data_IF_534646376861
#
_entry.id   IF_534646376861
#
_cell.length_a   1.000
_cell.length_b   1.000
_cell.length_c   1.000
_cell.angle_alpha   90.00
_cell.angle_beta   90.00
_cell.angle_gamma   90.00
#
_symmetry.space_group_name_H-M   'P 1'
#
loop_
_entity.id
_entity.type
_entity.pdbx_description
1 polymer ?
#
# COMPACT_ATOMS: atom_id res chain seq x y z
N UNK A 1 15.00 -11.21 5.59
CA UNK A 1 14.15 -10.42 6.74
C UNK A 1 14.87 -10.36 7.69
N UNK A 2 15.17 -9.29 8.41
CA UNK A 2 15.77 -8.81 9.22
C UNK A 2 15.32 -9.58 10.35
N UNK A 3 15.76 -10.24 11.40
CA UNK A 3 15.30 -11.43 12.31
C UNK A 3 15.21 -10.35 13.57
N UNK A 4 13.61 -11.19 13.48
CA UNK A 4 12.51 -10.50 14.98
C UNK A 4 13.84 -10.76 16.13
N UNK A 5 13.03 -10.07 16.97
CA UNK A 5 13.35 -10.09 18.34
C UNK A 5 12.56 -11.49 18.65
N UNK A 6 12.81 -12.11 19.19
CA UNK A 6 13.20 -13.52 19.83
C UNK A 6 13.47 -14.27 21.14
N UNK A 7 12.77 -14.86 21.88
CA UNK A 7 13.57 -15.36 23.40
C UNK A 7 14.68 -16.04 22.76
N UNK A 8 15.20 -15.91 23.72
CA UNK A 8 16.38 -16.49 23.74
C UNK A 8 17.26 -17.70 23.58
N UNK A 9 16.44 -18.47 24.13
CA UNK A 9 16.35 -19.96 24.39
C UNK A 9 15.38 -20.58 23.12
N UNK A 10 14.53 -20.00 23.13
CA UNK A 10 13.11 -20.77 22.59
C UNK A 10 12.67 -20.72 21.31
N UNK A 11 13.79 -19.27 20.66
CA UNK A 11 13.35 -18.47 19.09
C UNK A 11 11.93 -18.52 18.74
N UNK A 12 11.06 -18.02 19.46
CA UNK A 12 9.66 -17.69 19.90
C UNK A 12 10.08 -16.16 19.47
N UNK A 13 9.38 -15.49 18.53
CA UNK A 13 8.77 -14.46 18.22
C UNK A 13 8.40 -13.91 19.61
N UNK A 14 8.85 -12.48 20.28
CA UNK A 14 8.45 -11.91 21.01
C UNK A 14 7.59 -10.49 20.84
N UNK A 15 6.25 -11.15 20.32
CA UNK A 15 5.21 -10.43 19.60
C UNK A 15 4.68 -8.76 20.23
N UNK A 16 4.72 -8.77 21.45
CA UNK A 16 4.93 -7.34 22.47
C UNK A 16 5.96 -6.39 22.15
N UNK A 17 7.00 -6.74 20.92
CA UNK A 17 7.76 -6.21 20.79
C UNK A 17 8.29 -5.45 19.24
N UNK A 18 6.67 -6.00 18.65
CA UNK A 18 6.40 -5.41 17.11
C UNK A 18 5.47 -4.15 17.44
N UNK A 19 5.83 -3.21 16.64
CA UNK A 19 4.82 -1.90 16.63
C UNK A 19 3.70 -1.83 16.16
N UNK A 20 3.08 -3.33 15.67
CA UNK A 20 1.86 -3.52 14.92
C UNK A 20 0.80 -4.18 16.23
N UNK A 21 1.55 -5.30 17.09
CA UNK A 21 0.69 -5.08 18.56
C UNK A 21 1.32 -4.49 19.62
N UNK A 22 2.11 -3.26 19.71
CA UNK A 22 2.54 -2.37 20.70
C UNK A 22 1.30 -1.25 20.36
N UNK A 23 0.99 -0.99 19.50
CA UNK A 23 -0.14 -0.22 19.33
C UNK A 23 -1.23 -0.62 19.11
N UNK A 24 -1.75 -1.93 19.65
CA UNK A 24 -2.82 -2.35 19.66
C UNK A 24 -3.18 -2.40 18.45
N UNK A 25 -2.78 -2.53 16.86
CA UNK A 25 -3.12 -2.08 15.44
C UNK A 25 -3.61 -3.95 15.51
N UNK A 26 -2.33 -5.16 16.10
CA UNK A 26 -3.10 -6.35 15.85
C UNK A 26 -3.21 -7.05 17.47
N UNK A 27 -4.61 -7.47 17.23
CA UNK A 27 -4.79 -8.21 18.42
C UNK A 27 -3.86 -9.22 19.19
N UNK A 28 -3.57 -9.20 20.47
CA UNK A 28 -2.93 -10.09 20.93
C UNK A 28 -3.26 -11.99 20.52
N UNK A 29 -2.53 -12.34 19.75
CA UNK A 29 -2.31 -13.92 19.45
C UNK A 29 -2.37 -14.22 18.18
N UNK A 30 -2.72 -13.23 17.37
CA UNK A 30 -3.33 -13.31 15.89
C UNK A 30 -1.57 -13.16 15.49
N UNK A 31 -1.48 -14.07 14.57
CA UNK A 31 -0.11 -14.05 14.05
C UNK A 31 -0.12 -12.96 12.89
N UNK A 32 1.68 -12.46 12.58
CA UNK A 32 1.80 -11.00 11.62
C UNK A 32 1.36 -11.55 10.28
N UNK A 33 0.53 -10.72 9.78
CA UNK A 33 0.65 -10.77 8.06
C UNK A 33 2.13 -11.40 7.45
N UNK A 34 2.09 -12.33 6.72
CA UNK A 34 3.05 -12.76 5.67
C UNK A 34 3.47 -11.69 4.43
N UNK A 35 4.50 -11.49 4.39
CA UNK A 35 5.04 -10.36 3.35
C UNK A 35 5.79 -11.09 1.95
N UNK A 36 5.65 -10.52 1.04
CA UNK A 36 6.45 -10.68 -0.07
C UNK A 36 6.77 -9.45 -0.73
N UNK A 37 8.22 -9.19 -0.90
CA UNK A 37 8.57 -8.12 -1.47
C UNK A 37 8.90 -8.71 -2.85
N UNK A 38 8.68 -7.78 -3.75
CA UNK A 38 8.64 -8.44 -5.27
C UNK A 38 9.51 -7.32 -5.59
N UNK A 39 10.67 -7.83 -6.14
CA UNK A 39 11.96 -7.35 -7.23
C UNK A 39 12.26 -8.06 -8.18
N UNK A 40 12.89 -6.91 -9.12
CA UNK A 40 13.17 -7.13 -10.22
C UNK A 40 14.13 -8.51 -10.22
N UNK A 41 14.92 -8.80 -9.80
CA UNK A 41 16.04 -9.63 -10.11
C UNK A 41 15.99 -11.10 -9.84
N UNK A 42 14.41 -11.36 -9.05
CA UNK A 42 14.27 -12.52 -8.21
C UNK A 42 12.81 -13.43 -9.42
N UNK A 43 12.30 -12.65 -11.01
CA UNK A 43 11.51 -13.36 -11.53
C UNK A 43 11.11 -14.42 -11.98
N UNK A 44 11.31 -15.22 -11.41
CA UNK A 44 11.13 -16.63 -12.21
C UNK A 44 9.53 -17.40 -11.30
N UNK A 45 9.43 -16.79 -10.31
CA UNK A 45 8.46 -17.30 -9.43
C UNK A 45 7.41 -17.06 -8.63
N UNK A 46 7.28 -15.85 -9.22
CA UNK A 46 6.30 -15.19 -8.12
C UNK A 46 4.58 -15.59 -7.97
N UNK A 47 4.26 -15.93 -9.47
CA UNK A 47 3.08 -16.44 -9.69
C UNK A 47 2.47 -17.35 -8.24
N UNK A 48 3.49 -18.31 -8.53
CA UNK A 48 2.81 -19.45 -6.63
C UNK A 48 2.81 -18.74 -5.51
N UNK A 49 3.31 -17.43 -5.58
CA UNK A 49 3.83 -17.09 -3.86
C UNK A 49 2.79 -16.29 -3.80
N UNK A 50 2.22 -15.53 -4.37
CA UNK A 50 1.44 -14.50 -4.51
C UNK A 50 0.22 -14.87 -3.71
N UNK A 51 -0.54 -15.96 -3.73
CA UNK A 51 -1.41 -16.78 -3.27
C UNK A 51 -1.03 -17.07 -1.85
N UNK A 52 -0.55 -17.21 -1.16
CA UNK A 52 0.49 -17.78 -0.41
C UNK A 52 1.00 -16.34 0.84
N UNK A 53 0.36 -15.07 0.39
CA UNK A 53 1.15 -14.18 1.43
C UNK A 53 -0.14 -13.01 1.52
N UNK A 54 -0.02 -12.73 2.54
CA UNK A 54 -1.43 -11.47 3.36
C UNK A 54 -0.46 -10.20 2.77
N UNK A 55 0.53 -10.04 2.45
CA UNK A 55 0.99 -8.29 1.50
C UNK A 55 1.68 -8.93 0.78
N UNK A 56 1.70 -8.15 -0.65
CA UNK A 56 2.50 -7.79 -1.13
C UNK A 56 2.90 -6.62 -1.46
N UNK A 57 4.54 -6.35 -1.65
CA UNK A 57 5.16 -5.05 -2.02
C UNK A 57 5.79 -5.23 -2.75
N UNK A 58 5.63 -4.05 -3.95
CA UNK A 58 5.78 -4.22 -5.47
C UNK A 58 6.30 -2.77 -6.23
N UNK A 59 7.46 -2.51 -7.09
CA UNK A 59 7.47 -1.17 -7.39
C UNK A 59 6.35 -1.49 -8.75
N UNK A 60 5.91 -0.02 -8.78
CA UNK A 60 4.22 0.25 -10.04
C UNK A 60 5.17 -0.06 -11.68
N UNK A 61 6.25 -0.41 -11.99
CA UNK A 61 6.82 -0.89 -13.48
C UNK A 61 6.70 -2.32 -13.43
N UNK A 62 7.02 -2.65 -11.99
CA UNK A 62 6.90 -4.73 -12.11
C UNK A 62 5.52 -5.36 -12.03
N UNK A 63 4.77 -4.59 -10.99
CA UNK A 63 3.35 -4.56 -11.22
C UNK A 63 2.98 -4.58 -12.22
N UNK A 64 2.98 -3.63 -13.11
CA UNK A 64 2.18 -3.03 -14.41
C UNK A 64 2.62 -4.69 -15.59
N UNK A 65 3.85 -5.02 -15.28
CA UNK A 65 4.35 -6.00 -16.39
C UNK A 65 3.42 -7.60 -15.90
N UNK A 66 3.30 -7.78 -14.73
CA UNK A 66 2.69 -8.87 -14.03
C UNK A 66 1.31 -9.19 -14.42
N UNK A 67 0.55 -7.89 -14.17
CA UNK A 67 -0.81 -7.76 -14.97
C UNK A 67 -0.77 -7.92 -16.28
N UNK A 68 0.28 -7.55 -16.96
CA UNK A 68 -0.38 -7.45 -18.56
C UNK A 68 0.49 -8.91 -19.02
N UNK A 69 0.90 -9.65 -18.25
CA UNK A 69 0.87 -11.16 -17.93
C UNK A 69 0.04 -12.33 -17.76
N UNK A 70 -1.27 -11.46 -16.86
CA UNK A 70 -2.30 -12.43 -15.91
C UNK A 70 -1.82 -13.03 -15.02
N UNK A 71 -0.38 -12.25 -14.57
CA UNK A 71 0.37 -13.52 -13.18
C UNK A 71 -0.53 -13.26 -12.10
N UNK A 72 -1.33 -12.81 -12.34
CA UNK A 72 -2.14 -11.96 -10.43
C UNK A 72 -3.56 -11.78 -10.86
N UNK A 73 -4.11 -12.69 -10.12
CA UNK A 73 -6.17 -12.37 -10.32
C UNK A 73 -6.35 -11.39 -9.26
N UNK A 74 -7.42 -10.33 -9.83
CA UNK A 74 -7.42 -8.79 -9.22
C UNK A 74 -8.48 -9.74 -8.36
N UNK A 75 -9.58 -10.63 -7.95
CA UNK A 75 -10.18 -11.31 -7.56
C UNK A 75 -9.77 -11.18 -6.19
N UNK A 76 -8.29 -12.06 -5.86
CA UNK A 76 -7.63 -12.45 -5.00
C UNK A 76 -7.03 -11.26 -3.69
N UNK A 77 -7.01 -9.47 -4.35
CA UNK A 77 -7.00 -8.24 -3.93
C UNK A 77 -7.84 -7.70 -3.09
N UNK A 78 -7.94 -7.58 -1.72
CA UNK A 78 -9.15 -7.17 -1.75
C UNK A 78 -8.74 -5.67 -1.10
N UNK A 79 -7.45 -4.89 -0.86
CA UNK A 79 -7.05 -3.79 -0.53
C UNK A 79 -5.84 -3.22 -2.00
N UNK A 80 -5.88 -2.32 -2.36
CA UNK A 80 -4.45 -1.50 -3.24
C UNK A 80 -4.22 -0.31 -2.19
N UNK A 81 -2.69 -0.19 -2.09
CA UNK A 81 -2.32 0.73 -1.53
C UNK A 81 -1.42 1.67 -2.29
N UNK A 82 -1.70 2.58 -2.66
CA UNK A 82 -0.47 3.17 -3.19
C UNK A 82 -0.01 4.55 -2.65
N UNK A 83 1.53 4.19 -2.62
CA UNK A 83 2.11 5.96 -2.12
C UNK A 83 2.52 5.87 -2.99
N UNK A 84 3.36 7.73 -2.79
CA UNK A 84 2.96 8.68 -3.63
C UNK A 84 1.55 9.06 -4.91
N UNK A 85 0.63 8.84 -4.26
CA UNK A 85 -0.47 8.83 -5.34
C UNK A 85 -0.50 9.98 -6.10
N UNK A 86 0.02 11.06 -5.83
CA UNK A 86 0.04 12.27 -6.85
C UNK A 86 0.87 12.18 -8.34
N UNK A 87 1.51 10.90 -8.62
CA UNK A 87 1.62 10.20 -9.68
C UNK A 87 0.64 9.99 -10.56
N UNK A 88 -0.33 9.40 -9.73
CA UNK A 88 -1.39 8.46 -10.32
C UNK A 88 -2.14 8.91 -11.34
N UNK A 89 -1.48 9.94 -12.15
CA UNK A 89 -2.49 10.28 -13.55
C UNK A 89 -1.33 9.52 -14.71
N UNK A 90 -0.30 9.11 -14.29
CA UNK A 90 0.14 8.26 -15.31
C UNK A 90 -0.57 6.81 -15.87
N UNK A 91 -0.64 6.69 -17.27
CA UNK A 91 -1.26 5.48 -17.78
C UNK A 91 -0.84 4.40 -16.88
N UNK A 92 0.01 3.93 -16.12
CA UNK A 92 -0.13 3.17 -15.31
C UNK A 92 -0.73 2.82 -14.33
N UNK A 93 -0.69 3.97 -13.96
CA UNK A 93 -1.78 4.14 -12.68
C UNK A 93 -2.80 3.35 -12.70
N UNK A 94 -3.56 4.52 -13.93
CA UNK A 94 -5.01 3.97 -14.15
C UNK A 94 -5.47 2.69 -14.01
N UNK A 95 -3.91 2.54 -15.03
CA UNK A 95 -4.02 0.73 -15.47
C UNK A 95 -4.10 -0.38 -14.61
N UNK A 96 -3.71 -0.14 -13.41
CA UNK A 96 -3.28 -0.41 -12.40
C UNK A 96 -5.14 -0.92 -11.31
N UNK A 97 -5.15 0.79 -11.36
CA UNK A 97 -6.23 0.73 -10.82
C UNK A 97 -7.73 0.28 -11.05
N UNK A 98 -7.73 0.21 -12.45
CA UNK A 98 -8.78 -0.34 -13.79
C UNK A 98 -9.11 -2.03 -13.44
N UNK A 99 -7.60 -2.64 -13.27
CA UNK A 99 -7.70 -3.73 -13.15
C UNK A 99 -8.22 -4.38 -11.77
N UNK A 100 -7.88 -3.95 -10.80
CA UNK A 100 -8.34 -3.94 -9.26
C UNK A 100 -9.22 -3.31 -8.97
N UNK A 101 -10.75 -3.01 -10.10
CA UNK A 101 -11.53 -2.26 -9.79
C UNK A 101 -12.91 -2.85 -8.50
N UNK A 102 -12.59 -3.88 -7.91
CA UNK A 102 -13.39 -4.52 -6.65
C UNK A 102 -12.59 -4.45 -5.50
N UNK A 103 -11.18 -3.97 -5.93
CA UNK A 103 -10.10 -3.89 -4.69
C UNK A 103 -10.87 -2.78 -3.72
N UNK A 104 -10.79 -2.24 -2.55
CA UNK A 104 -10.61 -0.88 -1.66
C UNK A 104 -9.19 -0.35 -1.90
N UNK A 105 -9.59 1.47 -2.42
CA UNK A 105 -8.74 1.84 -2.73
C UNK A 105 -7.74 2.84 -1.70
N UNK A 106 -6.65 3.11 -1.23
CA UNK A 106 -5.67 4.00 -0.58
C UNK A 106 -4.68 4.46 -0.89
N UNK A 107 -4.74 5.69 -1.39
CA UNK A 107 -3.79 6.40 -1.49
C UNK A 107 -3.26 7.29 -0.62
N UNK A 108 -2.26 7.00 -0.57
CA UNK A 108 -1.23 7.53 0.15
C UNK A 108 -0.19 9.24 -0.49
N UNK A 109 -0.01 10.35 0.26
CA UNK A 109 0.98 11.29 -0.25
C UNK A 109 1.09 12.51 0.41
N UNK A 110 2.74 12.66 0.25
CA UNK A 110 2.73 13.92 1.08
C UNK A 110 2.27 15.45 -0.30
N UNK A 111 2.04 15.10 -1.14
CA UNK A 111 1.70 16.57 -1.56
C UNK A 111 0.18 16.51 -2.65
N UNK A 112 -0.67 17.32 -2.01
CA UNK A 112 -1.73 17.36 -2.56
C UNK A 112 -1.99 17.83 -4.04
N UNK A 113 -0.65 18.28 -4.60
CA UNK A 113 -0.75 19.20 -5.94
C UNK A 113 0.09 17.76 -6.81
N UNK A 114 -0.81 17.80 -8.12
CA UNK A 114 0.30 17.14 -9.12
C UNK A 114 0.75 18.23 -10.11
N UNK A 115 2.23 17.77 -10.59
CA UNK A 115 3.11 18.59 -11.26
C UNK A 115 2.39 19.25 -12.07
N UNK A 116 1.14 18.69 -12.52
CA UNK A 116 0.52 19.27 -14.12
C UNK A 116 -1.24 19.88 -13.30
N UNK A 117 -1.23 19.73 -12.42
CA UNK A 117 -2.47 20.98 -11.29
C UNK A 117 -3.68 20.81 -11.15
N UNK A 118 -3.75 19.06 -12.02
CA UNK A 118 -5.17 18.40 -11.94
C UNK A 118 -5.38 17.37 -10.46
N UNK A 119 -6.64 17.21 -10.21
CA UNK A 119 -7.38 16.61 -9.22
C UNK A 119 -6.37 15.14 -9.50
N UNK A 120 -6.37 14.25 -8.48
CA UNK A 120 -6.23 12.90 -8.61
C UNK A 120 -7.15 12.46 -8.77
N UNK A 121 -7.68 11.38 -9.73
CA UNK A 121 -9.08 11.09 -10.20
C UNK A 121 -9.33 9.74 -9.04
N UNK A 122 -10.79 10.13 -8.95
CA UNK A 122 -11.34 9.19 -7.66
C UNK A 122 -11.03 9.33 -6.48
N UNK A 123 -10.21 10.51 -5.68
CA UNK A 123 -9.85 11.29 -4.99
C UNK A 123 -11.18 12.45 -4.65
N UNK A 124 -12.32 12.33 -4.24
CA UNK A 124 -13.11 13.49 -3.64
C UNK A 124 -12.10 14.52 -2.14
N UNK A 125 -11.66 15.64 -2.57
CA UNK A 125 -11.06 16.65 -1.29
C UNK A 125 -12.46 17.22 -0.95
N UNK A 126 -12.30 16.93 0.57
CA UNK A 126 -13.21 17.60 1.27
C UNK A 126 -12.28 19.06 1.97
N UNK A 127 -12.19 20.25 1.41
CA UNK A 127 -11.56 21.79 1.81
C UNK A 127 -12.44 21.96 3.18
N UNK A 128 -11.48 21.98 4.30
CA UNK A 128 -11.89 22.71 5.15
C UNK A 128 -11.44 24.14 5.39
N UNK A 129 -12.82 24.70 5.21
CA UNK A 129 -12.36 26.64 5.08
C UNK A 129 -11.86 26.93 6.55
N UNK A 130 -11.02 27.07 6.88
CA UNK A 130 -10.24 27.19 8.46
C UNK A 130 -10.23 29.25 8.85
N UNK A 131 -10.83 29.52 9.35
CA UNK A 131 -11.04 31.20 9.83
C UNK A 131 -9.39 31.49 10.36
N UNK A 132 -8.98 32.47 10.09
CA UNK A 132 -7.86 32.62 10.95
C UNK A 132 -8.54 33.25 11.95
N UNK A 133 -7.24 33.89 13.14
CA UNK A 133 -8.11 34.66 14.41
C UNK A 133 -7.71 35.92 14.04
N UNK A 134 -7.67 36.51 12.46
CA UNK A 134 -8.01 37.89 12.07
C UNK A 134 -8.71 37.59 10.83
N UNK A 135 -9.78 36.59 11.04
CA UNK A 135 -11.16 36.93 9.78
C UNK A 135 -10.40 36.36 8.44
N UNK A 136 -9.35 35.93 7.88
CA UNK A 136 -9.04 35.88 6.96
C UNK A 136 -9.48 34.48 6.38
N UNK A 137 -10.26 34.05 5.61
CA UNK A 137 -10.27 32.84 5.04
C UNK A 137 -9.32 32.18 4.39
N UNK A 138 -8.57 30.89 4.80
CA UNK A 138 -7.51 30.14 4.46
C UNK A 138 -8.08 28.89 3.90
N UNK A 139 -7.84 28.46 2.84
CA UNK A 139 -8.16 27.52 2.06
C UNK A 139 -6.86 26.64 1.98
N UNK A 140 -7.35 25.31 2.98
CA UNK A 140 -6.10 24.20 2.97
C UNK A 140 -6.63 23.13 2.70
#
# INVERSE_FOLDING_TARGET
MQDFPTLPVTHVPIYQSWPLYNLDILPPGVPPPSLAELKAEQWRSYAFNLDRVDLVVVNRQFLVNLLDRGEINPANVGLLIIDEAHHASAASYTKIINYFNSSLLVFLTGSRFRSDSKPIPHIQYTTIEDTSETGQIITR
#
